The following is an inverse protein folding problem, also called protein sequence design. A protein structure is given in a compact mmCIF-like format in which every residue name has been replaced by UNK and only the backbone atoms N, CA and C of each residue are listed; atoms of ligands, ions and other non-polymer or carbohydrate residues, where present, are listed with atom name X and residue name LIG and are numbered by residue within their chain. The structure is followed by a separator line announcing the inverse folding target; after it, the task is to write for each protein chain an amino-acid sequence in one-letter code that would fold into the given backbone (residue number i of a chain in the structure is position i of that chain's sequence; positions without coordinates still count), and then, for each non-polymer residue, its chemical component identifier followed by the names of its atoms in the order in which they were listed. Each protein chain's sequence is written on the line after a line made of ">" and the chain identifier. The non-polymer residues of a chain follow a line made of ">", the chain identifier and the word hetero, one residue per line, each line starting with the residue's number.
data_IF_166236399350
#
_entry.id   IF_166236399350
#
_cell.length_a   1.000
_cell.length_b   1.000
_cell.length_c   1.000
_cell.angle_alpha   90.00
_cell.angle_beta   90.00
_cell.angle_gamma   90.00
#
_symmetry.space_group_name_H-M   'P 1'
#
loop_
_entity.id
_entity.type
_entity.pdbx_description
1 polymer ?
#
# COMPACT_ATOMS: atom_id res chain seq x y z
N UNK A 1 -31.01 33.00 -26.87
CA UNK A 1 -29.66 31.75 -27.23
C UNK A 1 -29.73 31.07 -28.63
N UNK A 2 -28.85 31.00 -29.64
CA UNK A 2 -28.89 30.18 -30.76
C UNK A 2 -28.41 28.64 -29.95
N UNK A 3 -29.10 27.70 -30.15
CA UNK A 3 -28.18 26.77 -29.69
C UNK A 3 -27.52 26.19 -30.39
N UNK A 4 -26.26 25.07 -30.13
CA UNK A 4 -25.53 24.70 -30.72
C UNK A 4 -26.66 24.21 -32.17
N UNK A 5 -27.30 23.04 -32.26
CA UNK A 5 -28.23 22.42 -32.96
C UNK A 5 -28.53 23.87 -34.20
N UNK A 6 -29.24 24.83 -33.41
CA UNK A 6 -29.55 25.85 -34.58
C UNK A 6 -28.59 26.55 -35.18
N UNK A 7 -27.19 26.63 -34.52
CA UNK A 7 -26.30 27.82 -35.25
C UNK A 7 -25.34 26.34 -36.36
N UNK A 8 -25.74 24.94 -36.10
CA UNK A 8 -24.78 24.30 -37.10
C UNK A 8 -25.76 24.08 -37.95
N UNK A 9 -27.58 24.00 -38.27
CA UNK A 9 -28.45 24.05 -39.12
C UNK A 9 -27.68 25.38 -40.28
N UNK A 10 -28.19 26.52 -39.32
CA UNK A 10 -27.79 27.40 -39.80
C UNK A 10 -26.70 27.90 -40.78
N UNK A 11 -25.08 27.32 -40.46
CA UNK A 11 -24.01 26.68 -41.00
C UNK A 11 -23.95 25.89 -42.33
N UNK A 12 -24.81 25.14 -42.32
CA UNK A 12 -25.45 24.13 -42.99
C UNK A 12 -26.37 24.60 -44.37
N UNK A 13 -27.10 25.50 -43.76
CA UNK A 13 -28.04 26.51 -44.79
C UNK A 13 -27.07 26.98 -45.55
N UNK A 14 -26.23 27.68 -45.12
CA UNK A 14 -25.22 29.12 -45.48
C UNK A 14 -23.94 28.19 -46.86
N UNK A 15 -23.60 26.65 -46.34
CA UNK A 15 -22.39 25.53 -46.96
C UNK A 15 -23.23 26.12 -48.67
N UNK A 16 -23.98 25.99 -49.10
CA UNK A 16 -25.04 26.11 -50.32
C UNK A 16 -24.01 27.49 -51.33
N UNK A 17 -23.93 28.08 -50.64
CA UNK A 17 -23.56 29.71 -50.71
C UNK A 17 -22.11 29.93 -50.83
N UNK A 18 -21.35 28.83 -50.40
CA UNK A 18 -19.96 28.98 -49.73
C UNK A 18 -19.21 29.40 -51.14
N UNK A 19 -19.45 28.80 -52.25
CA UNK A 19 -18.87 29.23 -53.95
C UNK A 19 -19.10 30.47 -53.78
N UNK A 20 -20.57 31.35 -54.05
CA UNK A 20 -20.60 32.40 -54.31
C UNK A 20 -20.53 33.41 -53.48
N UNK A 21 -20.11 32.96 -52.09
CA UNK A 21 -20.01 34.21 -51.01
C UNK A 21 -21.28 34.45 -50.25
N UNK A 22 -20.78 34.33 -49.03
CA UNK A 22 -21.79 34.88 -47.92
C UNK A 22 -22.55 36.43 -47.99
N UNK A 23 -23.99 36.15 -48.00
CA UNK A 23 -24.68 37.47 -47.55
C UNK A 23 -24.36 39.12 -46.68
N UNK A 24 -24.71 39.16 -45.96
CA UNK A 24 -24.62 40.54 -45.39
C UNK A 24 -25.02 39.92 -44.34
N UNK A 25 -26.10 39.13 -44.34
CA UNK A 25 -26.79 38.21 -43.12
C UNK A 25 -25.67 37.34 -42.34
N UNK A 26 -25.10 36.45 -43.38
CA UNK A 26 -24.26 35.81 -43.30
C UNK A 26 -23.26 36.04 -42.74
N UNK A 27 -22.73 36.88 -43.36
CA UNK A 27 -21.46 37.88 -42.63
C UNK A 27 -21.38 37.95 -41.17
N UNK A 28 -22.42 38.89 -40.71
CA UNK A 28 -23.04 39.63 -39.36
C UNK A 28 -23.38 37.99 -38.50
N UNK A 29 -23.66 36.91 -38.80
CA UNK A 29 -23.71 35.58 -38.15
C UNK A 29 -21.97 35.18 -37.53
N UNK A 30 -21.46 35.13 -38.96
CA UNK A 30 -20.02 34.38 -38.84
C UNK A 30 -19.28 35.42 -37.94
N UNK A 31 -19.42 36.85 -37.97
CA UNK A 31 -18.60 37.76 -37.06
C UNK A 31 -18.87 37.46 -35.69
N UNK A 32 -19.95 37.55 -35.17
CA UNK A 32 -20.53 36.93 -34.36
C UNK A 32 -19.88 35.70 -33.68
N UNK A 33 -20.09 34.65 -34.52
CA UNK A 33 -19.87 33.69 -33.91
C UNK A 33 -17.91 33.41 -33.92
N UNK A 34 -17.65 34.24 -34.68
CA UNK A 34 -15.89 34.10 -34.49
C UNK A 34 -15.61 35.13 -32.84
N UNK A 35 -15.61 36.20 -32.83
CA UNK A 35 -15.80 36.83 -31.87
C UNK A 35 -16.13 36.42 -30.47
N UNK A 36 -17.46 35.16 -30.32
CA UNK A 36 -17.65 34.32 -29.43
C UNK A 36 -16.95 32.99 -29.19
N UNK A 37 -16.65 32.65 -30.20
CA UNK A 37 -15.67 31.32 -30.41
C UNK A 37 -13.90 31.67 -30.04
N UNK A 38 -13.48 32.54 -30.72
CA UNK A 38 -11.91 33.02 -30.78
C UNK A 38 -12.01 34.24 -29.88
N UNK A 39 -12.99 35.36 -29.55
CA UNK A 39 -12.46 36.28 -28.90
C UNK A 39 -12.04 37.29 -29.80
N UNK A 40 -12.24 37.28 -31.34
CA UNK A 40 -11.45 38.71 -31.98
C UNK A 40 -12.58 38.46 -33.26
N UNK A 41 -12.34 39.87 -34.36
CA UNK A 41 -13.19 39.88 -35.34
C UNK A 41 -12.77 38.99 -36.72
N UNK A 42 -13.21 38.99 -37.24
CA UNK A 42 -12.60 38.51 -38.60
C UNK A 42 -11.76 39.59 -39.51
N UNK A 43 -10.23 39.07 -39.46
CA UNK A 43 -9.47 40.61 -40.03
C UNK A 43 -9.75 40.90 -41.97
N UNK A 44 -9.92 42.05 -42.17
CA UNK A 44 -10.24 42.62 -42.90
C UNK A 44 -11.91 42.27 -43.59
N UNK A 45 -12.70 42.85 -43.54
CA UNK A 45 -13.92 42.65 -43.60
C UNK A 45 -14.71 42.58 -45.18
N UNK A 46 -13.94 43.20 -45.85
CA UNK A 46 -14.05 43.38 -47.01
C UNK A 46 -13.51 42.91 -47.82
N UNK A 47 -12.97 41.25 -47.69
CA UNK A 47 -12.61 40.06 -48.41
C UNK A 47 -13.81 39.08 -48.55
N UNK A 48 -13.90 38.18 -49.66
CA UNK A 48 -15.25 37.32 -49.30
C UNK A 48 -14.56 35.84 -48.76
N UNK A 49 -13.14 35.87 -49.34
CA UNK A 49 -12.14 34.52 -49.02
C UNK A 49 -12.22 34.67 -47.42
N UNK A 50 -11.88 35.75 -46.13
CA UNK A 50 -11.82 36.05 -45.16
C UNK A 50 -12.90 35.24 -44.42
N UNK A 51 -14.09 35.85 -45.00
CA UNK A 51 -15.33 35.29 -44.81
C UNK A 51 -15.18 33.52 -44.36
N UNK A 52 -15.17 33.39 -45.82
CA UNK A 52 -14.76 31.43 -46.24
C UNK A 52 -14.06 30.34 -45.42
N UNK A 53 -12.53 31.52 -45.04
CA UNK A 53 -11.93 30.45 -43.86
C UNK A 53 -12.63 31.12 -42.80
N UNK A 54 -12.70 31.87 -41.91
CA UNK A 54 -13.56 32.09 -40.94
C UNK A 54 -15.08 30.84 -40.98
N UNK A 55 -15.53 30.57 -41.59
CA UNK A 55 -16.67 29.86 -42.20
C UNK A 55 -16.11 28.35 -41.54
N UNK A 56 -15.20 27.98 -42.29
CA UNK A 56 -14.28 26.92 -42.23
C UNK A 56 -13.43 26.66 -40.74
N UNK A 57 -13.41 27.80 -40.40
CA UNK A 57 -12.54 28.00 -38.69
C UNK A 57 -14.03 27.24 -37.71
N UNK A 58 -15.03 27.78 -37.95
CA UNK A 58 -15.67 27.87 -36.92
C UNK A 58 -16.87 26.68 -37.15
N UNK A 59 -17.07 26.30 -38.17
CA UNK A 59 -17.51 24.80 -38.29
C UNK A 59 -16.38 23.76 -38.14
N UNK A 60 -15.54 23.99 -38.00
CA UNK A 60 -14.30 22.84 -37.82
C UNK A 60 -14.35 22.64 -36.02
N UNK A 61 -14.29 23.83 -35.33
CA UNK A 61 -14.21 24.05 -33.65
C UNK A 61 -15.71 23.30 -33.81
N UNK A 62 -17.24 24.39 -33.82
CA UNK A 62 -18.21 23.58 -32.98
C UNK A 62 -18.29 22.07 -33.69
N UNK A 63 -17.99 21.31 -35.04
CA UNK A 63 -17.56 20.03 -35.01
C UNK A 63 -17.13 19.04 -33.78
N UNK A 64 -16.08 19.77 -33.32
CA UNK A 64 -14.91 19.27 -32.53
C UNK A 64 -15.48 19.39 -31.26
N UNK A 65 -16.12 20.57 -30.91
CA UNK A 65 -16.39 20.90 -29.21
C UNK A 65 -17.61 20.05 -29.64
N UNK A 66 -18.80 20.08 -30.17
CA UNK A 66 -19.95 19.68 -30.30
C UNK A 66 -21.10 20.64 -29.22
N UNK A 67 -20.74 21.50 -28.87
CA UNK A 67 -21.06 22.41 -28.07
C UNK A 67 -20.89 23.72 -28.41
N UNK A 68 -21.46 24.63 -28.04
CA UNK A 68 -22.02 26.43 -28.11
C UNK A 68 -21.04 26.74 -26.80
N UNK A 69 -20.18 27.99 -27.25
CA UNK A 69 -19.82 28.84 -25.96
C UNK A 69 -20.91 29.37 -24.67
N UNK A 70 -21.08 28.67 -23.79
CA UNK A 70 -21.85 29.61 -22.62
C UNK A 70 -21.17 30.61 -22.74
N UNK A 71 -22.58 31.44 -22.44
CA UNK A 71 -22.16 32.49 -21.62
C UNK A 71 -21.38 32.34 -20.47
N UNK A 72 -20.51 32.44 -20.16
CA UNK A 72 -19.95 32.59 -18.43
C UNK A 72 -21.22 33.11 -17.18
N UNK A 73 -21.35 32.44 -16.77
CA UNK A 73 -22.23 33.14 -15.88
C UNK A 73 -21.67 33.93 -14.76
N UNK A 74 -20.58 33.61 -14.53
CA UNK A 74 -20.08 34.76 -13.22
C UNK A 74 -18.85 35.30 -14.29
N UNK A 75 -18.73 36.85 -14.35
CA UNK A 75 -17.70 37.80 -15.11
C UNK A 75 -16.91 38.86 -13.91
N UNK A 76 -15.78 39.04 -14.36
CA UNK A 76 -14.58 39.48 -12.96
C UNK A 76 -15.09 41.03 -13.60
N UNK A 77 -14.60 41.21 -12.51
CA UNK A 77 -14.46 43.39 -12.97
C UNK A 77 -13.07 43.15 -14.07
N UNK A 78 -12.95 44.62 -14.49
CA UNK A 78 -11.77 44.56 -15.25
C UNK A 78 -10.60 44.88 -13.96
N UNK A 79 -9.46 44.45 -14.37
CA UNK A 79 -8.55 44.60 -13.54
C UNK A 79 -8.41 43.58 -12.27
N UNK A 80 -9.62 42.79 -11.79
CA UNK A 80 -9.82 41.49 -11.05
C UNK A 80 -8.92 40.64 -11.46
N UNK A 81 -8.59 39.69 -10.25
CA UNK A 81 -8.07 38.22 -10.78
C UNK A 81 -8.11 37.61 -9.58
N UNK A 82 -8.56 36.31 -9.81
CA UNK A 82 -8.44 34.94 -8.93
C UNK A 82 -7.55 34.64 -8.94
N UNK A 83 -7.07 34.62 -7.39
CA UNK A 83 -5.88 33.21 -7.36
C UNK A 83 -5.86 32.21 -5.97
N UNK A 84 -6.43 30.74 -6.12
CA UNK A 84 -6.82 29.94 -5.10
C UNK A 84 -5.26 30.10 -4.62
N UNK A 85 -5.55 29.73 -3.09
CA UNK A 85 -4.74 29.86 -2.05
C UNK A 85 -3.62 28.32 -2.57
N UNK A 86 -2.05 28.41 -1.84
CA UNK A 86 -1.49 27.34 -2.23
C UNK A 86 -1.70 26.70 -3.87
N UNK A 87 -1.97 27.40 -4.90
CA UNK A 87 -1.84 27.15 -6.31
C UNK A 87 -1.18 28.27 -6.96
N UNK A 88 -0.52 27.99 -7.70
CA UNK A 88 0.21 28.79 -8.54
C UNK A 88 -0.34 29.51 -10.15
N UNK A 89 -1.75 28.67 -10.07
CA UNK A 89 -2.68 29.35 -10.83
C UNK A 89 -3.28 30.90 -10.94
N UNK A 90 -3.56 31.17 -11.84
CA UNK A 90 -4.19 32.66 -11.99
C UNK A 90 -5.43 32.89 -12.92
N UNK A 91 -6.52 33.46 -12.57
CA UNK A 91 -7.40 33.04 -13.16
C UNK A 91 -7.45 34.74 -13.69
N UNK A 92 -8.69 35.31 -15.41
CA UNK A 92 -8.83 36.21 -15.31
C UNK A 92 -9.73 35.92 -16.26
N UNK A 93 -11.15 37.18 -16.68
CA UNK A 93 -12.07 37.07 -17.61
C UNK A 93 -11.53 36.30 -19.28
N UNK A 94 -12.17 35.17 -19.70
CA UNK A 94 -13.30 34.85 -19.47
C UNK A 94 -12.43 33.83 -18.28
N UNK A 95 -13.31 33.27 -17.42
CA UNK A 95 -13.52 32.19 -16.06
C UNK A 95 -14.41 31.25 -16.33
N UNK A 96 -14.08 29.91 -15.77
CA UNK A 96 -15.28 29.06 -15.87
C UNK A 96 -16.14 29.49 -14.08
N UNK A 97 -17.21 28.77 -14.35
CA UNK A 97 -18.30 28.59 -13.34
C UNK A 97 -17.71 28.31 -12.05
N UNK A 98 -17.12 26.42 -12.91
CA UNK A 98 -16.65 26.03 -11.60
C UNK A 98 -15.18 26.63 -10.80
N UNK A 99 -14.65 27.43 -11.36
CA UNK A 99 -13.88 28.71 -10.55
C UNK A 99 -13.93 29.46 -9.58
N UNK A 100 -15.54 30.08 -10.60
CA UNK A 100 -15.72 30.91 -9.74
C UNK A 100 -16.75 30.46 -8.16
N UNK A 101 -17.51 29.62 -8.61
CA UNK A 101 -18.39 28.82 -7.36
C UNK A 101 -17.03 28.59 -6.19
N UNK A 102 -15.91 27.83 -6.76
CA UNK A 102 -15.05 27.49 -6.27
C UNK A 102 -14.52 28.60 -5.15
N UNK A 103 -14.09 29.51 -5.68
CA UNK A 103 -13.82 30.99 -4.99
C UNK A 103 -14.98 31.49 -4.60
N UNK A 104 -15.98 31.63 -4.68
CA UNK A 104 -17.22 32.04 -3.54
C UNK A 104 -17.03 31.27 -2.75
N UNK A 105 -17.55 29.82 -2.57
CA UNK A 105 -17.39 28.85 -1.61
C UNK A 105 -16.68 29.10 -0.34
N UNK A 106 -15.16 29.85 -0.62
CA UNK A 106 -14.11 29.79 0.32
C UNK A 106 -14.07 31.40 0.45
N UNK A 107 -14.67 32.72 -0.13
CA UNK A 107 -14.53 34.11 0.03
C UNK A 107 -16.07 34.31 -0.26
N UNK A 108 -17.11 34.12 0.30
CA UNK A 108 -18.50 34.93 -0.31
C UNK A 108 -17.92 36.18 -0.12
N UNK A 109 -17.43 36.84 0.87
CA UNK A 109 -17.22 38.60 0.87
C UNK A 109 -16.13 39.12 -0.42
N UNK A 110 -15.82 37.73 -1.44
CA UNK A 110 -15.23 38.66 -2.26
C UNK A 110 -15.98 38.58 -3.36
N UNK A 111 -17.63 38.65 -3.68
CA UNK A 111 -18.38 38.77 -4.71
C UNK A 111 -18.35 40.07 -5.12
N UNK A 112 -17.65 41.26 -4.67
CA UNK A 112 -17.49 42.26 -5.42
C UNK A 112 -16.60 42.30 -6.32
N UNK A 113 -15.53 41.54 -6.68
CA UNK A 113 -14.95 41.14 -7.44
C UNK A 113 -15.21 41.21 -8.82
N UNK A 114 -17.04 40.47 -8.43
CA UNK A 114 -17.29 39.97 -10.28
C UNK A 114 -18.35 41.17 -10.33
N UNK A 115 -18.12 41.50 -11.50
CA UNK A 115 -18.87 42.60 -12.32
C UNK A 115 -20.50 41.46 -12.92
N UNK A 116 -20.41 40.20 -13.14
CA UNK A 116 -21.67 39.86 -13.58
C UNK A 116 -21.73 38.29 -13.04
N UNK A 117 -22.61 37.93 -12.20
CA UNK A 117 -23.38 36.78 -11.51
C UNK A 117 -24.31 36.16 -11.41
N UNK A 118 -24.76 35.17 -11.14
CA UNK A 118 -26.25 34.93 -11.14
C UNK A 118 -27.03 35.46 -9.80
N UNK A 119 -28.22 35.29 -9.98
CA UNK A 119 -28.95 35.75 -8.70
C UNK A 119 -28.98 34.14 -7.18
N UNK A 120 -28.75 33.42 -7.69
CA UNK A 120 -28.66 31.97 -6.91
C UNK A 120 -27.01 31.87 -6.74
N UNK A 121 -26.25 32.43 -6.73
CA UNK A 121 -24.65 32.28 -7.08
C UNK A 121 -24.57 31.89 -4.99
N UNK A 122 -25.14 32.31 -3.87
CA UNK A 122 -24.84 31.56 -2.87
C UNK A 122 -25.22 30.24 -2.99
N UNK A 123 -26.05 29.66 -3.18
CA UNK A 123 -26.64 28.70 -3.45
C UNK A 123 -25.95 27.70 -3.95
N UNK A 124 -25.19 28.35 -5.45
CA UNK A 124 -24.35 27.54 -5.90
C UNK A 124 -23.05 27.46 -5.22
N UNK A 125 -22.55 28.04 -4.72
CA UNK A 125 -21.39 28.11 -3.77
C UNK A 125 -21.46 27.04 -3.00
N UNK A 126 -22.24 27.63 -1.90
CA UNK A 126 -23.13 26.55 -0.91
C UNK A 126 -23.19 24.90 -1.44
N UNK A 127 -23.70 24.87 -2.88
CA UNK A 127 -23.69 23.27 -3.55
C UNK A 127 -22.46 22.63 -4.11
N UNK A 128 -21.50 23.63 -4.10
CA UNK A 128 -20.42 23.78 -4.13
C UNK A 128 -19.22 22.93 -3.06
N UNK A 129 -19.25 23.41 -2.34
CA UNK A 129 -19.28 23.51 -0.99
C UNK A 129 -19.63 21.74 -0.32
N UNK A 130 -20.60 21.83 -0.65
CA UNK A 130 -21.05 20.34 -0.24
C UNK A 130 -20.82 19.50 -1.17
N UNK A 131 -20.62 19.57 -2.33
CA UNK A 131 -20.14 18.78 -3.04
C UNK A 131 -18.41 18.12 -3.41
N UNK A 132 -17.74 19.36 -3.14
CA UNK A 132 -16.61 19.22 -2.60
C UNK A 132 -16.24 18.37 -1.09
N UNK A 133 -17.16 18.25 -0.29
CA UNK A 133 -17.03 17.90 0.97
C UNK A 133 -17.35 16.16 0.85
N UNK A 134 -18.55 16.20 0.11
CA UNK A 134 -18.99 15.12 -0.50
C UNK A 134 -18.09 14.23 -1.21
N UNK A 135 -16.98 14.96 -2.02
CA UNK A 135 -15.60 14.00 -3.14
C UNK A 135 -15.06 13.34 -1.69
N UNK A 136 -14.81 14.49 -0.93
CA UNK A 136 -13.64 14.59 0.19
C UNK A 136 -13.85 13.10 0.38
N UNK A 137 -14.89 12.95 1.45
CA UNK A 137 -15.31 11.97 2.26
C UNK A 137 -15.77 10.78 1.19
N UNK A 138 -15.87 10.97 0.00
CA UNK A 138 -15.88 10.09 -0.94
C UNK A 138 -14.53 9.16 -1.55
N UNK A 139 -13.37 10.08 -1.15
CA UNK A 139 -11.96 9.84 -1.52
C UNK A 139 -11.72 9.45 -0.08
N UNK A 140 -12.13 9.80 0.54
CA UNK A 140 -11.13 9.15 1.90
C UNK A 140 -12.22 7.80 2.23
N UNK A 141 -13.09 7.60 1.79
CA UNK A 141 -13.59 6.14 2.28
C UNK A 141 -13.38 5.48 0.75
N UNK A 142 -13.21 6.05 -0.23
CA UNK A 142 -11.80 5.41 -1.68
C UNK A 142 -10.30 4.93 -0.97
N UNK A 143 -9.74 5.66 -0.01
CA UNK A 143 -8.59 5.93 0.43
C UNK A 143 -8.77 4.53 1.39
N UNK A 144 -9.67 4.55 2.36
CA UNK A 144 -10.06 3.89 3.33
C UNK A 144 -10.40 2.33 3.03
N UNK A 145 -11.44 2.47 1.89
CA UNK A 145 -11.72 1.34 1.05
C UNK A 145 -10.33 0.65 0.40
N UNK A 146 -9.10 1.65 -0.19
CA UNK A 146 -7.99 1.20 -0.65
C UNK A 146 -6.97 0.80 0.28
N UNK A 147 -6.93 1.64 1.60
CA UNK A 147 -6.08 1.13 2.75
C UNK A 147 -6.59 -0.30 3.17
N UNK A 148 -8.53 -0.83 2.74
CA UNK A 148 -8.79 -2.24 3.05
C UNK A 148 -8.76 -2.91 2.01
N UNK A 149 -8.70 -2.75 0.66
CA UNK A 149 -8.02 -3.39 -0.69
C UNK A 149 -6.49 -3.54 -0.30
N UNK A 150 -5.89 -4.97 -0.15
CA UNK A 150 -4.36 -5.11 -0.47
C UNK A 150 -4.98 -4.88 -2.06
N UNK A 151 -4.11 -4.28 -2.84
CA UNK A 151 -3.81 -4.49 -4.45
C UNK A 151 -3.87 -6.23 -4.64
N UNK A 152 -4.92 -6.41 -5.43
CA UNK A 152 -5.03 -7.73 -5.80
C UNK A 152 -3.99 -8.85 -6.52
N UNK A 153 -3.03 -8.37 -6.11
CA UNK A 153 -1.62 -8.94 -6.31
C UNK A 153 -0.76 -9.92 -5.42
N UNK A 154 -1.01 -9.11 -3.96
CA UNK A 154 -0.34 -9.69 -3.04
C UNK A 154 -1.26 -10.55 -1.76
N UNK A 155 -2.72 -10.66 -2.28
CA UNK A 155 -3.98 -11.23 -1.25
C UNK A 155 -3.36 -13.09 -1.23
N UNK A 156 -2.91 -13.47 -2.48
CA UNK A 156 -2.03 -14.89 -2.30
C UNK A 156 -0.99 -15.17 -1.19
N UNK A 157 -0.02 -13.84 -1.75
CA UNK A 157 1.15 -13.97 -0.95
C UNK A 157 0.77 -14.03 0.40
N UNK A 158 -0.31 -12.94 0.72
CA UNK A 158 -0.33 -12.80 2.28
C UNK A 158 -0.49 -14.08 2.94
N UNK A 159 -1.90 -14.81 1.91
CA UNK A 159 -2.24 -15.76 3.04
C UNK A 159 -1.20 -16.81 2.76
N UNK A 160 -0.49 -17.06 2.01
CA UNK A 160 0.49 -17.99 2.16
C UNK A 160 1.47 -17.54 3.51
N UNK A 161 1.83 -16.49 3.25
CA UNK A 161 2.57 -15.84 4.80
C UNK A 161 2.00 -16.35 5.87
N UNK A 162 0.69 -15.78 6.26
CA UNK A 162 0.17 -16.39 7.41
C UNK A 162 0.25 -18.00 7.70
N UNK A 163 0.08 -18.70 6.39
CA UNK A 163 0.46 -20.24 6.56
C UNK A 163 1.18 -20.66 6.81
N UNK A 164 2.73 -19.67 6.67
CA UNK A 164 3.75 -20.54 6.85
C UNK A 164 4.18 -19.71 7.96
N UNK A 165 3.77 -18.65 8.90
CA UNK A 165 3.74 -18.16 9.97
C UNK A 165 3.25 -19.22 11.04
N UNK A 166 2.10 -19.89 10.86
CA UNK A 166 1.32 -20.83 12.17
C UNK A 166 1.89 -21.88 11.78
N UNK A 167 2.75 -22.31 10.71
CA UNK A 167 3.47 -23.85 10.26
C UNK A 167 4.65 -23.34 11.27
N UNK A 168 5.46 -22.26 11.34
CA UNK A 168 6.66 -22.04 11.72
C UNK A 168 6.72 -21.77 13.46
N UNK A 169 5.26 -21.53 14.04
CA UNK A 169 4.76 -21.19 15.37
C UNK A 169 4.32 -22.36 15.24
N UNK A 170 3.55 -23.20 15.14
CA UNK A 170 3.76 -25.03 15.43
C UNK A 170 5.06 -25.72 15.91
N UNK A 171 5.84 -25.37 14.75
CA UNK A 171 7.40 -26.14 14.33
C UNK A 171 7.90 -25.72 15.58
N UNK A 172 8.20 -24.34 16.20
CA UNK A 172 8.84 -23.89 17.33
C UNK A 172 7.88 -24.60 18.81
N UNK A 173 6.91 -24.48 18.47
CA UNK A 173 6.52 -25.08 19.82
C UNK A 173 6.51 -26.81 20.03
N UNK A 174 6.94 -27.45 18.99
CA UNK A 174 6.99 -28.73 19.04
C UNK A 174 9.17 -28.42 19.07
N UNK A 175 9.24 -27.90 19.12
CA UNK A 175 10.95 -28.00 19.20
C UNK A 175 11.00 -27.89 20.24
N UNK A 176 10.27 -26.98 21.38
CA UNK A 176 10.24 -26.53 22.57
C UNK A 176 9.97 -27.67 23.72
N UNK A 177 9.03 -28.55 22.99
CA UNK A 177 8.44 -29.53 23.77
C UNK A 177 9.66 -30.55 23.78
N UNK A 178 10.30 -30.67 22.64
CA UNK A 178 11.59 -31.98 22.62
C UNK A 178 12.63 -31.11 23.54
N UNK A 179 12.88 -30.12 23.35
CA UNK A 179 14.05 -29.57 24.44
C UNK A 179 13.57 -30.31 25.82
N UNK A 180 12.69 -29.70 26.45
CA UNK A 180 12.23 -30.01 27.52
C UNK A 180 11.64 -31.57 28.05
N UNK A 181 11.88 -32.03 27.04
CA UNK A 181 11.91 -33.73 26.77
C UNK A 181 13.03 -34.16 26.68
N UNK A 182 14.42 -33.58 26.51
CA UNK A 182 15.61 -33.88 26.49
C UNK A 182 16.64 -33.68 27.64
N UNK A 183 16.24 -31.95 28.05
CA UNK A 183 16.48 -31.84 29.28
C UNK A 183 16.25 -32.57 30.55
N UNK A 184 15.06 -33.39 30.63
CA UNK A 184 14.43 -33.91 31.47
C UNK A 184 15.52 -35.70 31.39
N UNK A 185 15.12 -35.99 29.99
CA UNK A 185 16.19 -37.41 29.92
C UNK A 185 18.03 -36.92 30.08
N UNK A 186 18.64 -35.54 30.10
CA UNK A 186 19.91 -35.70 30.77
C UNK A 186 19.83 -35.49 31.94
N UNK A 187 18.87 -35.12 32.89
CA UNK A 187 19.22 -34.74 34.52
C UNK A 187 18.66 -36.92 34.86
N UNK A 188 17.70 -37.29 34.24
CA UNK A 188 17.36 -38.66 34.60
C UNK A 188 18.98 -39.43 34.60
N UNK A 189 19.95 -38.91 33.42
CA UNK A 189 20.99 -39.60 32.82
C UNK A 189 21.87 -39.29 34.37
N UNK A 190 22.21 -38.10 34.28
CA UNK A 190 22.72 -37.38 35.57
C UNK A 190 22.95 -38.25 36.77
N UNK A 191 21.58 -38.70 37.44
CA UNK A 191 21.14 -39.20 38.59
C UNK A 191 21.66 -40.83 38.54
N UNK A 192 21.63 -41.23 37.41
CA UNK A 192 21.69 -42.71 37.32
C UNK A 192 23.69 -43.00 37.60
N UNK A 193 24.21 -41.47 36.59
CA UNK A 193 25.62 -41.57 36.57
C UNK A 193 25.89 -41.49 38.43
N UNK A 194 25.56 -40.74 38.70
CA UNK A 194 25.57 -40.49 40.36
C UNK A 194 26.13 -41.89 41.22
N UNK A 195 24.40 -42.74 41.08
CA UNK A 195 24.51 -43.89 41.54
C UNK A 195 25.48 -44.46 41.24
N UNK A 196 25.71 -44.92 40.18
CA UNK A 196 26.96 -45.94 39.38
C UNK A 196 28.13 -45.42 40.18
N UNK A 197 28.46 -43.92 40.26
CA UNK A 197 29.94 -43.97 40.89
C UNK A 197 29.94 -44.26 42.39
N UNK A 198 28.77 -43.96 43.27
CA UNK A 198 28.84 -44.27 44.75
C UNK A 198 28.82 -46.39 44.53
N UNK A 199 27.98 -46.63 43.54
CA UNK A 199 28.01 -48.32 43.73
C UNK A 199 29.49 -48.39 43.29
N UNK A 200 30.53 -47.63 42.09
CA UNK A 200 31.55 -48.39 42.24
C UNK A 200 32.66 -47.96 43.69
N UNK A 201 32.51 -46.80 44.04
CA UNK A 201 33.06 -46.56 45.29
C UNK A 201 32.77 -47.22 45.94
N UNK A 202 31.66 -47.87 46.38
CA UNK A 202 31.17 -48.97 47.48
C UNK A 202 31.78 -50.56 47.54
N UNK A 203 32.08 -50.73 45.78
CA UNK A 203 32.57 -52.11 45.72
C UNK A 203 34.29 -52.20 45.73
N UNK A 204 34.44 -51.22 45.38
CA UNK A 204 36.28 -50.61 45.66
C UNK A 204 36.64 -50.65 46.91
N UNK A 205 36.05 -50.52 48.05
CA UNK A 205 35.79 -50.24 49.64
C UNK A 205 35.70 -51.81 49.98
N UNK A 206 34.85 -52.44 49.30
CA UNK A 206 34.90 -53.88 49.62
C UNK A 206 36.16 -54.93 49.16
N UNK A 207 36.57 -54.38 47.64
CA UNK A 207 37.54 -55.14 47.36
C UNK A 207 38.75 -54.97 47.99
N UNK A 208 39.20 -53.49 48.25
CA UNK A 208 40.02 -53.00 48.97
C UNK A 208 40.44 -53.51 50.31
N UNK A 209 39.39 -53.79 51.10
CA UNK A 209 39.18 -54.68 52.46
C UNK A 209 39.99 -56.04 52.00
N UNK A 210 39.79 -56.66 51.37
CA UNK A 210 40.05 -57.91 50.84
C UNK A 210 41.42 -58.11 50.59
N UNK A 211 42.33 -57.44 50.32
CA UNK A 211 43.60 -57.26 49.48
C UNK A 211 44.43 -57.52 50.97
N UNK A 212 44.08 -57.40 52.22
CA UNK A 212 44.49 -57.07 53.24
C UNK A 212 45.00 -58.54 54.25
N UNK A 213 44.38 -59.84 53.62
CA UNK A 213 44.14 -60.82 54.21
C UNK A 213 44.29 -62.19 53.24
N UNK A 214 45.70 -62.15 53.20
CA UNK A 214 46.28 -63.58 53.36
C UNK A 214 46.33 -63.98 51.40
N UNK A 215 47.77 -64.43 50.96
CA UNK A 215 48.33 -65.15 50.80
C UNK A 215 47.80 -66.14 49.95
N UNK A 216 48.42 -65.94 48.47
CA UNK A 216 48.56 -67.63 47.58
C UNK A 216 46.81 -68.22 47.38
N UNK A 217 46.74 -68.06 45.91
CA UNK A 217 46.44 -68.44 44.59
C UNK A 217 44.83 -68.60 44.64
N UNK A 218 44.31 -68.37 43.70
CA UNK A 218 42.92 -68.53 42.57
C UNK A 218 41.98 -67.16 43.14
N UNK A 219 41.78 -66.32 42.27
CA UNK A 219 41.05 -64.83 42.33
C UNK A 219 39.45 -66.14 42.26
N UNK A 220 38.89 -65.99 43.32
CA UNK A 220 37.68 -66.21 43.70
C UNK A 220 36.48 -65.96 42.40
N UNK A 221 35.53 -67.24 41.85
CA UNK A 221 34.81 -67.02 40.57
C UNK A 221 33.92 -65.37 41.01
N UNK A 222 33.72 -64.81 42.22
CA UNK A 222 32.83 -63.95 42.72
C UNK A 222 33.57 -62.58 42.52
N UNK A 223 35.30 -62.98 42.65
CA UNK A 223 36.20 -61.43 42.14
C UNK A 223 36.11 -61.57 40.69
N UNK A 224 36.25 -62.70 39.87
CA UNK A 224 35.84 -62.31 38.32
C UNK A 224 34.65 -62.25 37.77
N UNK A 225 33.69 -62.05 38.34
CA UNK A 225 32.38 -61.50 38.13
C UNK A 225 32.15 -60.45 38.57
N UNK A 226 32.78 -60.42 40.00
CA UNK A 226 32.51 -58.59 39.92
C UNK A 226 33.48 -57.68 39.18
N UNK A 227 34.79 -58.40 38.81
CA UNK A 227 35.84 -57.66 37.82
C UNK A 227 34.88 -57.33 36.30
N UNK A 228 33.73 -58.32 36.07
CA UNK A 228 32.98 -58.18 34.63
C UNK A 228 31.77 -57.58 34.62
N UNK A 229 30.98 -56.94 36.09
CA UNK A 229 30.23 -56.40 36.19
C UNK A 229 31.03 -55.09 36.18
N UNK A 230 32.01 -55.12 36.86
CA UNK A 230 32.83 -53.26 36.64
C UNK A 230 33.02 -52.88 35.67
N UNK A 231 33.67 -53.65 34.84
CA UNK A 231 33.78 -53.39 33.04
C UNK A 231 32.53 -52.84 32.33
N UNK A 232 31.56 -54.30 32.58
CA UNK A 232 30.33 -53.69 31.60
C UNK A 232 29.70 -52.57 31.99
N UNK A 233 29.49 -52.09 33.79
CA UNK A 233 29.41 -50.73 34.04
C UNK A 233 30.30 -49.51 33.72
N UNK A 234 31.63 -49.57 33.53
CA UNK A 234 32.15 -48.74 33.05
C UNK A 234 32.13 -48.80 31.34
N UNK A 235 31.72 -49.53 30.81
CA UNK A 235 31.54 -49.32 29.66
C UNK A 235 30.07 -48.93 29.36
N UNK A 236 29.07 -48.73 30.08
CA UNK A 236 27.41 -47.96 30.33
C UNK A 236 27.74 -46.39 30.50
N UNK A 237 28.75 -46.56 31.37
CA UNK A 237 29.05 -45.30 31.81
C UNK A 237 29.73 -44.04 30.99
N UNK A 238 30.54 -44.68 30.25
CA UNK A 238 31.07 -44.45 28.61
C UNK A 238 29.72 -44.06 27.70
N UNK A 239 29.08 -44.68 27.37
CA UNK A 239 28.13 -44.61 26.33
C UNK A 239 27.49 -43.59 26.79
N UNK A 240 27.10 -43.61 27.90
CA UNK A 240 25.59 -42.54 28.70
C UNK A 240 26.29 -41.26 28.68
N UNK A 241 27.90 -41.22 28.54
CA UNK A 241 28.12 -39.53 28.98
C UNK A 241 28.59 -39.40 27.57
N UNK A 242 28.83 -40.40 26.31
CA UNK A 242 29.21 -39.95 24.82
C UNK A 242 27.50 -39.42 24.15
N UNK A 243 26.56 -39.56 25.14
CA UNK A 243 24.51 -39.69 24.75
C UNK A 243 24.34 -38.23 25.63
N UNK A 244 24.87 -37.83 26.66
CA UNK A 244 24.81 -36.91 27.18
C UNK A 244 25.29 -35.74 26.73
N UNK A 245 26.73 -36.22 25.96
CA UNK A 245 27.44 -35.10 25.50
C UNK A 245 27.02 -34.78 23.80
N UNK A 246 26.08 -35.69 23.14
CA UNK A 246 25.56 -35.29 21.72
C UNK A 246 24.01 -34.69 22.18
N UNK A 247 23.55 -35.51 23.26
CA UNK A 247 22.25 -34.67 23.52
C UNK A 247 22.38 -33.16 23.70
N UNK A 248 23.94 -32.76 24.69
CA UNK A 248 23.87 -31.55 24.95
C UNK A 248 24.67 -30.82 23.61
N UNK A 249 25.14 -31.17 22.73
CA UNK A 249 25.46 -30.26 21.41
C UNK A 249 24.02 -29.87 20.69
N UNK A 250 23.18 -30.64 20.84
CA UNK A 250 22.06 -30.72 19.98
C UNK A 250 20.83 -29.36 20.45
N UNK A 251 21.13 -29.76 21.87
CA UNK A 251 19.88 -28.63 22.73
C UNK A 251 20.83 -27.23 22.54
N UNK A 252 21.77 -26.81 22.79
CA UNK A 252 22.08 -25.86 22.32
C UNK A 252 22.47 -24.66 20.88
N UNK A 253 22.73 -26.56 19.83
CA UNK A 253 21.97 -26.03 18.26
C UNK A 253 20.34 -25.33 17.79
N UNK A 254 19.74 -25.91 19.01
CA UNK A 254 18.78 -25.78 19.06
C UNK A 254 18.18 -24.45 19.68
N UNK A 255 18.80 -24.18 20.79
CA UNK A 255 18.86 -22.61 21.58
C UNK A 255 18.82 -21.64 20.57
N UNK A 256 20.46 -22.16 19.70
CA UNK A 256 20.71 -21.06 19.02
C UNK A 256 19.40 -21.05 17.70
N UNK A 257 19.03 -21.95 17.14
CA UNK A 257 17.81 -22.00 16.10
C UNK A 257 16.81 -21.28 16.73
N UNK A 258 16.26 -21.10 17.78
CA UNK A 258 15.18 -20.70 18.38
C UNK A 258 15.31 -19.08 18.49
N UNK A 259 16.65 -18.94 19.36
CA UNK A 259 17.04 -17.58 19.57
C UNK A 259 17.12 -16.31 17.91
N UNK A 260 17.60 -17.49 16.65
CA UNK A 260 17.42 -16.73 15.52
C UNK A 260 16.33 -16.52 15.04
N UNK A 261 15.23 -17.15 15.47
CA UNK A 261 13.95 -17.13 14.64
C UNK A 261 13.16 -16.42 15.40
N UNK A 262 13.30 -16.15 16.86
CA UNK A 262 12.77 -14.91 17.63
C UNK A 262 12.89 -13.55 17.42
N UNK A 263 14.92 -13.23 17.08
CA UNK A 263 14.94 -12.05 16.39
C UNK A 263 15.01 -11.71 15.32
N UNK A 264 14.43 -12.86 14.65
CA UNK A 264 13.88 -12.29 12.98
C UNK A 264 13.11 -12.14 12.66
N UNK A 265 11.47 -12.48 13.70
CA UNK A 265 10.28 -11.71 14.26
C UNK A 265 10.25 -10.29 14.77
N UNK A 266 10.98 -9.97 15.49
CA UNK A 266 11.47 -8.94 15.71
C UNK A 266 11.90 -7.80 14.76
N UNK A 267 12.18 -7.93 13.67
CA UNK A 267 12.94 -6.79 12.88
C UNK A 267 12.15 -6.49 11.60
N UNK A 268 10.96 -7.74 11.52
CA UNK A 268 10.12 -6.99 10.21
C UNK A 268 9.01 -6.26 10.76
N UNK A 269 8.78 -5.55 12.00
CA UNK A 269 8.04 -4.56 13.03
C UNK A 269 8.88 -3.28 12.44
N UNK A 270 9.39 -2.69 12.34
CA UNK A 270 9.99 -1.29 12.21
C UNK A 270 9.89 -1.03 11.00
#
# INVERSE_FOLDING_TARGET
>A
MSSYEDTMQRLSEMRSRFQSGFSSSDRLLLDSLHRKLFGKDITKTGCSDCYRDAYVIIVNHLKKTKTMPKTPNYVLKGGALIHPFGTSKFYTNPISDEVAEEHLSNFPDEINKYAHYPDDWEARAAAFAKRKVAEIEAKKTHEEVEKVTPAADNSEEIENLKVQLTEAQEAAAKAELLRTEAENKVRELEEENTNLEKRIEELNAKTGNQTASDGEGVESEDVALLRMELETAKADLDAANEEIATLKTDNRALKAANTRLKNNGAKDTE
#
